data_IF_471532891189
#
_entry.id   IF_471532891189
#
_cell.length_a   1.000
_cell.length_b   1.000
_cell.length_c   1.000
_cell.angle_alpha   90.00
_cell.angle_beta   90.00
_cell.angle_gamma   90.00
#
_symmetry.space_group_name_H-M   'P 1'
#
loop_
_entity.id
_entity.type
_entity.pdbx_description
1 polymer ?
#
# COMPACT_ATOMS: atom_id res chain seq x y z
N UNK A 1 -68.93 45.97 -27.86
CA UNK A 1 -67.69 47.04 -27.54
C UNK A 1 -66.73 46.22 -27.53
N UNK A 2 -65.41 45.92 -28.36
CA UNK A 2 -64.79 45.23 -28.81
C UNK A 2 -63.53 45.58 -28.02
N UNK A 3 -62.90 44.54 -28.01
CA UNK A 3 -61.13 45.15 -28.08
C UNK A 3 -60.65 43.10 -28.31
N UNK A 4 -59.74 43.36 -29.76
CA UNK A 4 -59.35 41.96 -30.10
C UNK A 4 -57.83 42.09 -29.28
N UNK A 5 -57.27 40.85 -28.91
CA UNK A 5 -55.93 40.64 -29.56
C UNK A 5 -56.11 39.01 -30.15
N UNK A 6 -55.26 39.33 -31.05
CA UNK A 6 -54.86 37.64 -32.33
C UNK A 6 -53.61 37.68 -31.79
N UNK A 7 -53.88 35.83 -31.83
CA UNK A 7 -52.39 35.42 -32.35
C UNK A 7 -52.79 33.97 -33.02
N UNK A 8 -51.97 34.51 -34.21
CA UNK A 8 -51.88 34.10 -35.42
C UNK A 8 -50.79 32.76 -35.57
N UNK A 9 -51.63 31.98 -35.63
CA UNK A 9 -51.29 30.38 -36.71
C UNK A 9 -50.25 30.60 -38.02
N UNK A 10 -48.99 29.82 -37.95
CA UNK A 10 -48.62 29.77 -39.53
C UNK A 10 -47.94 27.96 -39.07
N UNK A 11 -48.47 26.91 -39.80
CA UNK A 11 -47.74 26.03 -40.80
C UNK A 11 -46.55 26.28 -41.93
N UNK A 12 -45.40 25.49 -41.45
CA UNK A 12 -44.25 25.14 -42.29
C UNK A 12 -44.15 24.06 -42.17
N UNK A 13 -44.18 22.92 -43.15
CA UNK A 13 -43.91 22.39 -44.15
C UNK A 13 -42.41 21.79 -44.03
N UNK A 14 -42.23 20.12 -43.50
CA UNK A 14 -40.93 19.03 -43.89
C UNK A 14 -40.44 19.67 -45.10
N UNK A 15 -39.26 19.90 -45.51
CA UNK A 15 -38.35 19.40 -47.05
C UNK A 15 -37.19 18.52 -46.15
N UNK A 16 -37.46 17.49 -46.89
CA UNK A 16 -36.13 16.41 -46.41
C UNK A 16 -35.30 16.69 -47.37
N UNK A 17 -33.30 17.10 -46.91
CA UNK A 17 -32.26 17.29 -47.78
C UNK A 17 -31.21 15.78 -46.61
N UNK A 18 -31.06 15.10 -47.65
CA UNK A 18 -30.05 13.97 -48.01
C UNK A 18 -28.63 14.62 -48.24
N UNK A 19 -28.08 14.72 -46.69
CA UNK A 19 -26.70 14.75 -46.88
C UNK A 19 -25.53 13.69 -46.19
N UNK A 20 -24.79 13.62 -47.48
CA UNK A 20 -23.79 12.58 -47.13
C UNK A 20 -22.83 13.14 -46.02
N UNK A 21 -22.89 12.29 -45.21
CA UNK A 21 -21.69 12.13 -44.13
C UNK A 21 -20.78 11.27 -45.22
N UNK A 22 -19.31 11.98 -44.99
CA UNK A 22 -18.20 11.04 -45.59
C UNK A 22 -17.44 10.62 -43.94
N UNK A 23 -17.54 9.49 -43.77
CA UNK A 23 -16.78 8.33 -42.95
C UNK A 23 -15.44 8.97 -42.46
N UNK A 24 -14.86 10.08 -41.86
CA UNK A 24 -13.41 10.10 -41.50
C UNK A 24 -13.19 8.84 -40.73
N UNK A 25 -12.22 8.11 -41.59
CA UNK A 25 -11.32 7.03 -41.16
C UNK A 25 -10.22 6.91 -39.83
N UNK A 26 -10.74 6.31 -38.91
CA UNK A 26 -10.31 5.62 -37.59
C UNK A 26 -8.95 4.97 -38.10
N UNK A 27 -7.67 5.69 -38.32
CA UNK A 27 -6.61 5.14 -38.63
C UNK A 27 -5.84 4.39 -37.70
N UNK A 28 -6.64 2.58 -37.29
CA UNK A 28 -6.19 2.20 -36.49
C UNK A 28 -5.31 1.22 -37.05
N UNK A 29 -3.43 1.41 -36.37
CA UNK A 29 -2.62 1.01 -36.48
C UNK A 29 -2.59 -0.60 -35.60
N UNK A 30 -2.58 -1.18 -37.25
CA UNK A 30 -2.47 -2.73 -36.90
C UNK A 30 -0.91 -3.24 -36.44
N UNK A 31 -1.07 -3.46 -35.23
CA UNK A 31 -0.09 -4.26 -34.18
C UNK A 31 0.60 -5.62 -35.48
N UNK A 32 1.43 -5.14 -36.06
CA UNK A 32 2.69 -6.31 -37.10
C UNK A 32 2.27 -7.41 -36.08
N UNK A 33 1.66 -8.48 -36.73
CA UNK A 33 1.56 -9.50 -36.41
C UNK A 33 2.62 -10.92 -36.75
N UNK A 34 3.15 -11.84 -36.13
CA UNK A 34 4.61 -12.07 -36.73
C UNK A 34 3.61 -13.71 -37.08
N UNK A 35 3.84 -13.99 -38.49
CA UNK A 35 3.45 -14.95 -39.36
C UNK A 35 3.57 -16.51 -38.41
N UNK A 36 4.72 -16.42 -37.63
CA UNK A 36 5.51 -17.48 -37.05
C UNK A 36 5.02 -18.09 -35.58
N UNK A 37 4.63 -19.03 -35.15
CA UNK A 37 4.52 -19.27 -33.64
C UNK A 37 5.56 -19.06 -32.85
N UNK A 38 5.89 -18.69 -31.83
CA UNK A 38 7.02 -18.39 -31.05
C UNK A 38 7.30 -20.23 -30.37
N UNK A 39 8.52 -19.96 -30.39
CA UNK A 39 8.73 -21.70 -29.68
C UNK A 39 8.46 -22.18 -28.52
N UNK A 40 7.77 -21.53 -27.30
CA UNK A 40 7.12 -21.95 -26.52
C UNK A 40 6.03 -22.17 -26.82
N UNK A 41 5.17 -21.71 -27.64
CA UNK A 41 3.71 -22.31 -28.20
C UNK A 41 3.92 -23.68 -28.74
N UNK A 42 5.00 -23.58 -29.67
CA UNK A 42 5.04 -24.85 -30.44
C UNK A 42 5.42 -25.79 -29.63
N UNK A 43 6.65 -26.01 -28.51
CA UNK A 43 7.22 -26.74 -27.70
C UNK A 43 5.68 -27.03 -26.96
N UNK A 44 5.16 -26.61 -26.12
CA UNK A 44 3.86 -26.85 -25.65
C UNK A 44 2.33 -27.30 -26.47
N UNK A 45 2.50 -27.29 -27.50
CA UNK A 45 1.29 -27.81 -28.59
C UNK A 45 0.39 -27.47 -28.43
N UNK A 46 0.51 -25.59 -28.28
CA UNK A 46 -0.74 -24.51 -27.79
C UNK A 46 -0.90 -23.74 -28.93
N UNK A 47 -2.45 -23.18 -29.80
CA UNK A 47 -1.90 -22.20 -30.67
C UNK A 47 -1.34 -20.72 -30.26
N UNK A 48 -0.79 -20.25 -30.58
CA UNK A 48 -0.20 -19.36 -30.69
C UNK A 48 -0.84 -18.30 -31.52
N UNK A 49 -0.94 -16.67 -30.08
CA UNK A 49 -1.87 -15.85 -30.38
C UNK A 49 -1.09 -14.75 -31.14
N UNK A 50 0.12 -14.83 -31.56
CA UNK A 50 1.29 -13.99 -32.69
C UNK A 50 1.45 -12.71 -31.50
N UNK A 51 1.26 -12.23 -30.50
CA UNK A 51 1.43 -10.98 -29.49
C UNK A 51 3.28 -11.77 -29.21
N UNK A 52 4.13 -10.49 -29.32
CA UNK A 52 5.31 -10.88 -29.29
C UNK A 52 5.35 -11.18 -27.69
N UNK A 53 5.62 -12.27 -27.07
CA UNK A 53 6.53 -12.53 -25.94
C UNK A 53 7.48 -11.21 -25.35
N UNK A 54 7.19 -10.31 -24.48
CA UNK A 54 8.43 -9.65 -24.00
C UNK A 54 9.77 -10.13 -23.42
N UNK A 55 9.87 -11.13 -23.44
CA UNK A 55 10.55 -12.06 -22.82
C UNK A 55 12.29 -12.85 -23.30
N UNK A 56 12.49 -12.47 -24.86
CA UNK A 56 13.05 -13.07 -25.52
C UNK A 56 14.11 -12.02 -26.37
N UNK A 57 14.65 -11.26 -25.53
CA UNK A 57 15.98 -10.31 -25.73
C UNK A 57 17.54 -11.50 -24.99
N UNK A 58 18.38 -12.39 -26.34
CA UNK A 58 18.84 -13.12 -25.58
C UNK A 58 19.97 -12.21 -24.53
N UNK A 59 20.04 -12.38 -22.89
CA UNK A 59 20.96 -11.79 -22.16
C UNK A 59 22.84 -11.84 -22.70
N UNK A 60 23.50 -12.59 -23.50
CA UNK A 60 24.17 -12.73 -24.47
C UNK A 60 25.27 -11.82 -25.05
N UNK A 61 24.37 -10.54 -25.71
CA UNK A 61 25.00 -9.35 -26.09
C UNK A 61 24.98 -8.40 -25.25
N UNK A 62 25.41 -8.47 -24.72
CA UNK A 62 26.21 -7.09 -23.24
C UNK A 62 27.34 -7.38 -23.42
N UNK A 63 28.38 -6.48 -23.76
CA UNK A 63 29.71 -6.28 -24.20
C UNK A 63 29.92 -6.04 -23.30
N UNK A 64 31.12 -5.58 -21.83
CA UNK A 64 31.33 -4.83 -20.93
C UNK A 64 32.27 -3.54 -21.09
N UNK A 65 32.31 -3.71 -22.61
CA UNK A 65 33.59 -2.52 -22.44
C UNK A 65 32.57 -1.39 -23.80
N UNK A 66 31.62 -1.12 -23.73
CA UNK A 66 30.88 0.02 -24.26
C UNK A 66 29.93 0.70 -23.40
N UNK A 67 30.61 1.77 -23.12
CA UNK A 67 29.95 3.05 -22.82
C UNK A 67 28.29 3.22 -22.83
N UNK A 68 27.76 3.47 -22.10
CA UNK A 68 25.99 3.51 -22.61
C UNK A 68 25.80 4.22 -23.59
N UNK A 69 25.64 4.12 -24.99
CA UNK A 69 24.72 4.59 -26.03
C UNK A 69 23.96 3.12 -26.49
N UNK A 70 22.81 3.25 -25.76
CA UNK A 70 21.77 2.05 -25.69
C UNK A 70 20.85 2.33 -27.07
N UNK A 71 21.39 2.34 -27.64
CA UNK A 71 20.46 2.39 -29.01
C UNK A 71 19.51 1.03 -29.16
N UNK A 72 17.75 1.34 -28.64
CA UNK A 72 16.91 0.73 -28.25
C UNK A 72 17.08 0.50 -26.79
N UNK A 73 17.10 1.22 -25.98
CA UNK A 73 15.31 1.31 -24.96
C UNK A 73 15.84 2.79 -24.04
N UNK A 74 16.05 3.95 -24.86
CA UNK A 74 16.16 5.23 -24.49
C UNK A 74 14.25 5.77 -24.18
N UNK A 75 13.47 5.30 -23.17
CA UNK A 75 12.69 6.16 -22.69
C UNK A 75 12.91 6.77 -21.83
N UNK A 76 14.53 7.02 -21.37
CA UNK A 76 14.78 7.74 -20.01
C UNK A 76 15.41 9.45 -20.88
N UNK A 77 14.51 9.81 -21.61
CA UNK A 77 14.54 11.24 -21.54
C UNK A 77 13.36 12.18 -21.95
N UNK A 78 12.83 12.58 -21.97
CA UNK A 78 11.61 13.40 -21.59
C UNK A 78 11.56 14.08 -22.89
N UNK A 79 10.46 13.75 -23.88
CA UNK A 79 9.88 14.61 -24.97
C UNK A 79 8.69 15.07 -24.82
N UNK A 80 8.12 16.10 -25.49
CA UNK A 80 7.10 17.26 -25.57
C UNK A 80 5.82 16.16 -25.35
N UNK A 81 5.86 14.63 -24.91
CA UNK A 81 4.35 14.29 -24.89
C UNK A 81 3.72 13.64 -23.35
N UNK A 82 4.39 14.55 -22.71
CA UNK A 82 3.67 14.40 -21.12
C UNK A 82 4.01 12.91 -20.41
N UNK A 83 5.42 12.51 -20.44
CA UNK A 83 5.91 11.57 -19.25
C UNK A 83 6.84 12.08 -18.36
N UNK A 84 6.61 11.73 -17.34
CA UNK A 84 7.87 12.17 -15.96
C UNK A 84 8.63 11.52 -16.35
N UNK A 85 10.25 11.97 -16.15
CA UNK A 85 11.87 11.76 -15.88
C UNK A 85 11.81 10.48 -14.72
N UNK A 86 12.90 10.17 -14.94
CA UNK A 86 12.99 9.78 -13.64
C UNK A 86 13.72 10.30 -12.09
N UNK A 87 13.97 11.97 -12.62
CA UNK A 87 13.63 12.59 -11.68
C UNK A 87 12.74 12.77 -10.60
N UNK A 88 11.51 12.77 -11.35
CA UNK A 88 10.19 12.94 -11.11
C UNK A 88 9.78 12.06 -10.47
N UNK A 89 9.93 10.83 -10.83
CA UNK A 89 9.08 9.60 -10.27
C UNK A 89 9.89 9.69 -8.35
N UNK A 90 11.21 9.63 -8.55
CA UNK A 90 11.53 9.19 -7.06
C UNK A 90 10.97 10.62 -6.12
N UNK A 91 11.17 12.09 -6.38
CA UNK A 91 10.14 12.49 -5.95
C UNK A 91 8.81 12.22 -5.35
N UNK A 92 7.99 11.57 -6.48
CA UNK A 92 6.19 10.81 -6.06
C UNK A 92 6.54 9.85 -4.97
N UNK A 93 7.97 9.17 -5.08
CA UNK A 93 8.20 7.94 -4.47
C UNK A 93 8.53 8.82 -2.79
N UNK A 94 9.03 9.42 -2.84
CA UNK A 94 9.30 10.73 -1.31
C UNK A 94 8.08 11.35 -1.24
N UNK A 95 7.36 11.54 -1.83
CA UNK A 95 6.57 12.91 -1.05
C UNK A 95 5.20 11.56 -1.13
N UNK A 96 4.69 10.79 -1.43
CA UNK A 96 3.27 9.71 -1.34
C UNK A 96 4.30 8.12 -1.02
N UNK A 97 4.74 7.89 -0.66
CA UNK A 97 5.18 6.21 -0.67
C UNK A 97 5.76 6.14 0.50
N UNK A 98 7.51 6.99 0.13
CA UNK A 98 7.95 6.65 1.79
C UNK A 98 7.98 7.19 3.22
N UNK A 99 6.46 7.80 3.58
CA UNK A 99 6.15 7.72 4.29
C UNK A 99 5.51 6.51 4.77
N UNK A 100 4.92 5.79 4.39
CA UNK A 100 4.17 4.26 4.13
C UNK A 100 5.21 3.57 4.45
N UNK A 101 6.72 3.21 3.19
CA UNK A 101 7.59 2.09 3.43
C UNK A 101 8.56 2.91 3.33
N UNK A 102 9.17 3.32 4.03
CA UNK A 102 10.62 4.21 4.34
C UNK A 102 11.62 3.19 3.63
N UNK A 103 12.25 3.38 2.87
CA UNK A 103 13.62 3.17 2.33
C UNK A 103 15.06 3.55 3.00
N UNK A 104 15.59 4.97 2.50
CA UNK A 104 16.34 6.02 2.52
C UNK A 104 15.48 7.37 2.91
N UNK A 105 16.88 7.91 3.40
CA UNK A 105 16.61 9.54 4.07
C UNK A 105 16.66 10.14 2.38
N UNK A 106 15.77 10.77 1.88
CA UNK A 106 15.66 11.84 0.87
C UNK A 106 17.32 12.44 0.68
N UNK A 107 17.69 13.37 1.70
CA UNK A 107 18.80 14.03 1.14
C UNK A 107 20.06 12.87 1.13
N UNK A 108 20.20 11.65 1.59
CA UNK A 108 20.92 10.71 1.75
C UNK A 108 20.85 10.31 0.08
N UNK A 109 19.29 10.01 -0.13
CA UNK A 109 19.38 9.73 -1.73
C UNK A 109 19.47 10.32 -2.90
N UNK A 110 19.27 11.81 -2.80
CA UNK A 110 19.80 12.62 -3.76
C UNK A 110 21.11 12.72 -3.56
N UNK A 111 21.90 12.94 -2.81
CA UNK A 111 23.51 12.98 -2.21
C UNK A 111 24.11 11.83 -3.25
N UNK A 112 23.60 10.51 -2.77
CA UNK A 112 24.50 9.29 -3.41
C UNK A 112 23.59 8.69 -4.43
N UNK A 113 22.91 9.43 -5.27
CA UNK A 113 21.93 8.93 -6.53
C UNK A 113 22.34 7.89 -7.83
N UNK A 114 23.34 7.90 -7.76
CA UNK A 114 24.29 7.58 -8.86
C UNK A 114 24.97 6.29 -8.28
N UNK A 115 24.87 5.83 -6.49
CA UNK A 115 25.69 4.89 -6.30
C UNK A 115 24.10 3.93 -6.17
N UNK A 116 23.17 4.58 -6.51
CA UNK A 116 21.64 3.21 -5.93
C UNK A 116 21.64 2.79 -6.74
N UNK A 117 21.33 1.50 -6.19
CA UNK A 117 21.17 -0.30 -7.09
C UNK A 117 20.56 0.26 -8.28
N UNK A 118 20.45 -0.17 -9.34
CA UNK A 118 19.29 -0.02 -10.39
C UNK A 118 18.16 -0.84 -9.85
N UNK A 119 18.37 -1.93 -9.33
CA UNK A 119 17.05 -3.05 -8.54
C UNK A 119 16.37 -2.08 -7.81
N UNK A 120 17.24 -1.28 -6.82
CA UNK A 120 16.07 -0.13 -6.03
C UNK A 120 15.34 0.93 -6.73
N UNK A 121 16.02 1.52 -7.34
CA UNK A 121 15.43 2.14 -8.51
C UNK A 121 14.07 1.50 -9.08
N UNK A 122 14.54 0.80 -9.85
CA UNK A 122 13.25 0.31 -10.77
C UNK A 122 12.27 -0.37 -9.64
N UNK A 123 12.14 -0.46 -8.68
CA UNK A 123 11.27 -1.03 -6.93
C UNK A 123 10.40 0.52 -7.04
N UNK A 124 11.19 1.40 -6.49
CA UNK A 124 10.61 3.01 -6.40
C UNK A 124 9.80 3.14 -7.71
N UNK A 125 10.52 3.39 -9.07
CA UNK A 125 9.70 3.79 -9.95
C UNK A 125 8.13 3.16 -9.90
N UNK A 126 8.31 1.63 -9.87
CA UNK A 126 7.30 0.90 -9.88
C UNK A 126 5.83 1.25 -8.51
N UNK A 127 6.06 1.10 -7.76
CA UNK A 127 5.39 1.79 -6.84
C UNK A 127 4.62 3.22 -6.88
N UNK A 128 5.57 4.06 -7.61
CA UNK A 128 5.31 5.26 -7.50
C UNK A 128 4.68 5.72 -8.97
N UNK A 129 5.06 5.16 -9.90
CA UNK A 129 3.93 5.13 -10.94
C UNK A 129 2.85 4.68 -10.38
N UNK A 130 2.50 3.38 -10.03
CA UNK A 130 1.35 2.41 -9.63
C UNK A 130 0.74 3.39 -8.47
N UNK A 131 1.04 4.45 -7.76
CA UNK A 131 0.77 4.99 -6.84
C UNK A 131 -0.07 6.16 -7.89
N UNK A 132 0.65 6.74 -8.23
CA UNK A 132 0.41 8.42 -9.07
C UNK A 132 -0.96 7.98 -10.09
N UNK A 133 -0.48 6.69 -10.65
CA UNK A 133 -1.42 6.61 -11.89
C UNK A 133 -2.38 5.90 -11.80
N UNK A 134 -2.70 5.07 -10.38
CA UNK A 134 -3.75 3.73 -10.64
C UNK A 134 -3.90 3.06 -11.26
N UNK A 135 -2.54 2.47 -12.03
CA UNK A 135 -2.69 1.70 -13.58
C UNK A 135 -1.34 0.98 -13.59
N UNK A 136 -1.52 0.00 -14.30
CA UNK A 136 -0.66 -1.18 -14.41
C UNK A 136 0.97 -0.52 -15.04
N UNK A 137 0.89 0.77 -15.34
CA UNK A 137 2.04 1.47 -15.83
C UNK A 137 3.30 0.86 -15.43
N UNK A 138 3.42 0.74 -13.64
CA UNK A 138 4.52 0.54 -12.86
C UNK A 138 4.86 -1.16 -13.71
N UNK A 139 4.13 -2.02 -14.10
CA UNK A 139 4.46 -3.47 -14.32
C UNK A 139 6.24 -3.50 -15.72
N UNK A 140 6.13 -2.44 -16.10
CA UNK A 140 7.74 -2.54 -16.67
C UNK A 140 8.77 -2.45 -16.33
N UNK A 141 8.84 -1.46 -15.13
CA UNK A 141 9.63 -1.59 -13.95
C UNK A 141 9.80 -2.58 -12.81
N UNK A 142 8.76 -3.08 -12.67
CA UNK A 142 8.42 -4.43 -11.97
C UNK A 142 8.80 -5.55 -12.44
N UNK A 143 8.51 -5.78 -13.56
CA UNK A 143 8.88 -7.10 -14.63
C UNK A 143 10.43 -6.75 -14.84
N UNK A 144 10.76 -5.66 -14.53
CA UNK A 144 12.76 -5.58 -14.93
C UNK A 144 13.54 -5.98 -13.42
N UNK A 145 12.28 -5.32 -12.54
CA UNK A 145 13.06 -5.44 -10.95
C UNK A 145 13.34 -7.31 -11.08
N UNK A 146 12.44 -8.17 -11.55
CA UNK A 146 12.24 -9.47 -11.61
C UNK A 146 13.54 -10.03 -12.06
N UNK A 147 14.44 -9.52 -12.99
CA UNK A 147 15.40 -9.87 -13.88
C UNK A 147 16.26 -9.57 -12.99
N UNK A 148 16.56 -8.14 -12.02
CA UNK A 148 17.92 -8.17 -11.40
C UNK A 148 17.38 -9.08 -9.89
N UNK A 149 16.21 -9.19 -9.82
CA UNK A 149 16.24 -9.91 -8.60
C UNK A 149 16.71 -11.07 -8.37
N UNK A 150 17.02 -11.92 -9.92
CA UNK A 150 17.85 -13.38 -9.81
C UNK A 150 19.19 -13.49 -9.58
N UNK A 151 19.38 -12.08 -9.94
CA UNK A 151 21.10 -11.94 -9.87
C UNK A 151 22.02 -11.29 -8.43
N UNK A 152 20.35 -10.74 -7.54
CA UNK A 152 20.74 -10.21 -6.71
C UNK A 152 20.75 -11.54 -5.12
N UNK A 153 20.15 -12.60 -5.49
CA UNK A 153 19.70 -13.52 -4.15
C UNK A 153 20.71 -13.99 -3.70
N UNK A 154 21.61 -13.84 -4.22
CA UNK A 154 23.23 -15.18 -3.36
C UNK A 154 24.13 -14.09 -2.46
N UNK A 155 24.14 -12.55 -2.96
CA UNK A 155 25.05 -11.71 -1.89
C UNK A 155 23.91 -10.79 -1.59
N UNK A 156 22.87 -10.60 -0.40
CA UNK A 156 21.95 -9.81 -0.56
C UNK A 156 22.24 -8.51 0.36
N UNK A 157 21.97 -7.80 -0.26
CA UNK A 157 22.34 -5.89 0.52
C UNK A 157 21.31 -5.75 1.15
N UNK A 158 21.51 -4.76 2.52
CA UNK A 158 20.63 -4.08 2.48
C UNK A 158 19.52 -3.41 1.32
N UNK A 159 20.05 -2.88 0.21
CA UNK A 159 18.89 -1.80 -0.79
C UNK A 159 18.44 -3.32 -1.43
N UNK A 160 19.41 -4.60 -1.65
CA UNK A 160 18.26 -5.90 -2.14
C UNK A 160 17.72 -6.30 -1.74
N UNK A 161 17.52 -6.10 0.01
CA UNK A 161 16.53 -6.11 0.67
C UNK A 161 15.16 -5.27 0.33
N UNK A 162 15.38 -4.13 0.72
CA UNK A 162 14.24 -3.23 0.39
C UNK A 162 13.84 -3.38 -0.66
N UNK A 163 14.08 -3.60 -1.92
CA UNK A 163 14.07 -3.26 -3.56
C UNK A 163 12.85 -4.62 -3.34
N UNK A 164 13.41 -5.93 -3.15
CA UNK A 164 12.37 -7.12 -2.66
C UNK A 164 11.03 -6.58 -1.72
N UNK A 165 11.29 -6.05 -0.92
CA UNK A 165 10.21 -5.05 -0.08
C UNK A 165 8.95 -4.46 -0.88
N UNK A 166 10.13 -4.10 -1.04
CA UNK A 166 8.51 -3.01 -2.79
C UNK A 166 8.32 -3.50 -3.48
N UNK A 167 9.05 -4.11 -4.04
CA UNK A 167 8.19 -5.29 -4.90
C UNK A 167 6.96 -6.05 -4.17
N UNK A 168 7.09 -6.72 -3.18
CA UNK A 168 6.34 -6.99 -2.33
C UNK A 168 5.22 -6.40 -2.33
N UNK A 169 5.45 -5.22 -1.75
CA UNK A 169 4.32 -3.87 -1.65
C UNK A 169 3.75 -3.81 -3.02
N UNK A 170 4.52 -4.09 -4.03
CA UNK A 170 4.12 -3.49 -5.13
C UNK A 170 2.65 -4.53 -6.04
N UNK A 171 3.52 -5.68 -5.68
CA UNK A 171 2.39 -6.72 -5.84
C UNK A 171 1.17 -6.81 -5.25
N UNK A 172 1.59 -6.91 -3.76
CA UNK A 172 0.22 -7.02 -2.68
C UNK A 172 -0.66 -5.93 -2.70
N UNK A 173 -0.36 -4.56 -3.53
CA UNK A 173 -1.46 -3.40 -3.48
C UNK A 173 -1.72 -3.29 -4.96
N UNK A 174 -1.04 -3.35 -5.86
CA UNK A 174 -1.44 -2.77 -7.39
C UNK A 174 -1.10 -4.27 -8.29
N UNK A 175 -0.67 -5.25 -8.01
CA UNK A 175 -0.62 -6.41 -9.40
C UNK A 175 -1.92 -7.23 -9.04
N UNK A 176 -2.48 -7.50 -10.14
CA UNK A 176 -3.65 -8.32 -10.49
C UNK A 176 -3.19 -10.09 -10.12
N UNK A 177 -1.91 -10.38 -9.96
CA UNK A 177 -1.74 -12.03 -10.08
C UNK A 177 -1.59 -12.59 -8.64
N UNK A 178 -2.24 -13.33 -8.35
CA UNK A 178 -2.70 -13.60 -6.79
C UNK A 178 -1.80 -14.51 -6.20
N UNK A 179 0.02 -14.33 -6.64
CA UNK A 179 0.64 -15.63 -5.48
C UNK A 179 1.92 -14.42 -5.64
N UNK A 180 2.43 -13.65 -6.40
CA UNK A 180 3.93 -12.69 -6.29
C UNK A 180 4.21 -12.27 -4.40
N UNK A 181 3.12 -11.59 -4.30
CA UNK A 181 3.31 -10.33 -3.04
C UNK A 181 4.27 -11.68 -1.80
N UNK A 182 3.42 -12.75 -1.16
CA UNK A 182 3.82 -13.55 -0.56
C UNK A 182 5.06 -13.95 -0.91
N UNK A 183 5.32 -14.82 -1.62
CA UNK A 183 6.63 -14.84 -2.44
C UNK A 183 7.86 -14.44 -1.97
N UNK A 184 7.66 -13.22 -2.32
CA UNK A 184 8.35 -11.93 -2.44
C UNK A 184 8.98 -11.41 -0.67
N UNK A 185 7.70 -11.37 -0.02
CA UNK A 185 8.25 -11.00 1.29
C UNK A 185 8.91 -12.24 1.65
N UNK A 186 8.72 -13.72 1.70
CA UNK A 186 9.47 -14.73 2.11
C UNK A 186 11.22 -14.56 1.89
N UNK A 187 11.18 -14.16 0.09
CA UNK A 187 12.22 -14.00 0.02
C UNK A 187 13.02 -12.76 0.66
N UNK A 188 12.28 -11.85 0.86
CA UNK A 188 12.81 -10.54 1.47
C UNK A 188 13.51 -10.71 3.19
N UNK A 189 12.79 -11.63 3.69
CA UNK A 189 12.90 -12.09 4.94
C UNK A 189 14.43 -13.27 4.84
N UNK A 190 14.31 -14.31 4.02
CA UNK A 190 15.15 -15.08 3.61
C UNK A 190 16.52 -14.32 3.10
N UNK A 191 16.34 -13.29 2.63
CA UNK A 191 17.86 -12.25 2.06
C UNK A 191 18.00 -11.80 3.48
N UNK A 192 17.35 -11.01 4.05
CA UNK A 192 17.38 -10.22 5.52
C UNK A 192 18.51 -11.21 6.45
N UNK A 193 17.92 -12.59 6.44
CA UNK A 193 18.16 -13.45 7.19
C UNK A 193 19.95 -13.89 6.94
N UNK A 194 19.74 -13.87 5.72
CA UNK A 194 21.66 -14.19 4.80
C UNK A 194 22.59 -13.11 5.36
N UNK A 195 22.09 -11.83 4.94
CA UNK A 195 22.58 -10.41 5.33
C UNK A 195 23.19 -10.36 6.63
N UNK A 196 22.04 -10.69 8.00
CA UNK A 196 22.47 -10.74 9.36
C UNK A 196 23.77 -12.07 9.30
N UNK A 197 23.67 -13.00 9.03
CA UNK A 197 24.41 -14.22 9.17
C UNK A 197 25.78 -13.75 8.54
N UNK A 198 25.93 -13.07 7.65
CA UNK A 198 27.72 -12.62 7.02
C UNK A 198 27.79 -11.51 7.60
N UNK A 199 27.48 -10.92 8.73
CA UNK A 199 28.11 -9.64 9.27
C UNK A 199 28.50 -10.65 10.75
N UNK A 200 27.51 -11.79 11.22
CA UNK A 200 28.07 -12.18 12.16
C UNK A 200 29.03 -13.23 12.27
N UNK A 201 29.04 -13.92 11.06
CA UNK A 201 29.53 -15.20 10.90
C UNK A 201 31.53 -15.03 9.75
N UNK A 202 31.29 -13.71 9.96
CA UNK A 202 33.28 -13.45 9.33
C UNK A 202 33.39 -12.39 10.33
N UNK A 203 34.51 -12.42 10.80
CA UNK A 203 35.52 -11.45 11.51
C UNK A 203 35.90 -10.62 10.50
N UNK A 204 35.37 -9.65 10.29
CA UNK A 204 35.28 -8.42 9.83
C UNK A 204 36.79 -8.11 9.27
N UNK A 205 37.20 -8.18 7.87
CA UNK A 205 38.55 -7.58 7.34
C UNK A 205 38.18 -6.24 8.46
N UNK A 206 39.47 -6.12 9.11
CA UNK A 206 39.60 -4.81 9.58
C UNK A 206 39.40 -3.68 9.00
N UNK A 207 38.84 -3.42 8.04
CA UNK A 207 38.60 -1.82 7.58
C UNK A 207 37.70 -1.40 8.57
N UNK A 208 38.62 -0.29 9.25
CA UNK A 208 37.94 0.53 10.13
C UNK A 208 36.62 1.40 9.61
N UNK A 209 35.07 1.25 9.72
CA UNK A 209 34.44 1.91 9.25
C UNK A 209 34.53 3.11 9.74
N UNK A 210 34.31 4.26 9.00
CA UNK A 210 33.67 5.62 9.42
C UNK A 210 32.74 5.78 10.32
N UNK A 211 32.82 6.11 11.26
CA UNK A 211 31.70 6.00 12.73
C UNK A 211 30.70 6.35 12.25
N UNK A 212 30.53 6.95 11.38
CA UNK A 212 29.39 7.50 10.39
C UNK A 212 28.38 6.74 9.24
N UNK A 213 29.41 5.47 8.79
CA UNK A 213 28.84 4.27 8.18
C UNK A 213 28.47 3.06 9.13
N UNK A 214 28.86 3.14 10.64
CA UNK A 214 28.42 1.72 11.54
C UNK A 214 26.88 2.42 12.25
N UNK A 215 26.80 3.81 12.12
CA UNK A 215 25.39 4.09 12.52
C UNK A 215 24.62 4.20 11.61
N UNK A 216 24.68 4.67 10.61
CA UNK A 216 24.04 4.61 9.09
C UNK A 216 23.49 3.55 8.94
N UNK A 217 24.34 2.17 9.29
CA UNK A 217 23.84 1.04 9.02
C UNK A 217 23.33 0.27 9.87
N UNK A 218 23.24 0.27 11.36
CA UNK A 218 22.24 0.38 12.56
C UNK A 218 20.66 0.79 12.45
N UNK A 219 20.54 2.32 12.34
CA UNK A 219 19.07 2.95 11.57
C UNK A 219 19.12 1.93 10.42
N UNK A 220 19.55 1.94 9.14
CA UNK A 220 19.27 1.30 8.29
C UNK A 220 18.46 -0.17 8.51
N UNK A 221 19.29 -0.94 9.20
CA UNK A 221 19.11 -2.21 9.74
C UNK A 221 17.73 -2.29 10.82
N UNK A 222 17.34 -1.47 11.30
CA UNK A 222 15.99 -1.17 12.39
C UNK A 222 14.92 -0.99 10.94
N UNK A 223 15.12 -0.05 9.97
CA UNK A 223 14.40 0.31 9.84
C UNK A 223 13.71 -1.09 8.68
N UNK A 224 14.93 -1.80 8.09
CA UNK A 224 14.72 -3.21 7.20
C UNK A 224 13.93 -3.67 8.13
N UNK A 225 14.08 -4.10 9.45
CA UNK A 225 13.57 -4.95 10.30
C UNK A 225 12.04 -4.56 10.43
N UNK A 226 11.73 -3.06 11.13
CA UNK A 226 10.67 -2.62 10.78
C UNK A 226 9.62 -3.22 9.67
N UNK A 227 9.96 -2.59 8.62
CA UNK A 227 9.23 -3.11 7.05
C UNK A 227 9.06 -4.31 7.12
N UNK A 228 10.11 -4.96 7.24
CA UNK A 228 9.70 -7.06 7.08
C UNK A 228 9.08 -6.82 8.03
N UNK A 229 8.62 -6.50 9.17
CA UNK A 229 7.83 -7.06 10.08
C UNK A 229 6.41 -6.34 9.77
N UNK A 230 6.44 -5.11 9.33
CA UNK A 230 4.78 -4.48 9.04
C UNK A 230 4.65 -5.65 7.51
N UNK A 231 5.65 -5.84 6.41
CA UNK A 231 5.05 -6.85 5.33
C UNK A 231 4.93 -7.77 5.79
N UNK A 232 5.40 -8.75 6.50
CA UNK A 232 5.16 -10.02 7.03
C UNK A 232 3.89 -9.77 7.76
N UNK A 233 3.48 -8.93 8.24
CA UNK A 233 2.23 -8.85 9.14
C UNK A 233 0.55 -8.84 8.32
N UNK A 234 1.45 -7.70 7.11
CA UNK A 234 0.32 -7.28 6.10
C UNK A 234 -0.26 -9.09 5.20
N UNK A 235 1.04 -9.73 5.16
CA UNK A 235 0.90 -10.63 4.08
C UNK A 235 0.30 -11.81 5.16
N UNK A 236 0.39 -11.99 6.26
CA UNK A 236 -0.64 -12.93 7.31
C UNK A 236 -1.75 -12.79 7.54
N UNK A 237 -2.37 -11.31 7.33
CA UNK A 237 -3.62 -11.18 7.51
C UNK A 237 -4.52 -11.48 6.24
N UNK A 238 -3.78 -10.74 4.63
CA UNK A 238 -4.50 -11.07 3.63
C UNK A 238 -4.50 -12.17 3.08
N UNK A 239 -3.49 -13.35 3.52
CA UNK A 239 -3.66 -14.44 2.96
C UNK A 239 -3.77 -16.00 3.92
N UNK A 240 -3.72 -15.82 5.30
CA UNK A 240 -4.16 -16.40 5.83
C UNK A 240 -2.52 -17.16 6.19
N UNK A 241 -1.47 -16.79 5.94
CA UNK A 241 -0.22 -17.47 5.82
C UNK A 241 0.19 -17.45 7.03
N UNK A 242 0.84 -18.35 7.71
CA UNK A 242 1.52 -18.12 9.26
C UNK A 242 2.74 -17.64 9.23
N UNK A 243 2.83 -16.64 9.96
CA UNK A 243 4.41 -15.33 9.91
C UNK A 243 5.51 -16.18 9.39
N UNK A 244 6.20 -15.63 8.70
CA UNK A 244 7.20 -16.13 8.28
C UNK A 244 8.34 -15.62 9.26
N UNK A 245 8.42 -14.80 9.77
CA UNK A 245 9.70 -13.70 10.49
C UNK A 245 9.26 -13.68 11.98
N UNK A 246 9.87 -14.89 12.79
CA UNK A 246 9.65 -15.31 13.89
C UNK A 246 10.82 -14.06 14.57
N UNK A 247 10.05 -13.46 15.89
CA UNK A 247 10.51 -12.46 16.37
C UNK A 247 11.83 -11.56 16.06
N UNK A 248 11.60 -10.00 15.61
CA UNK A 248 12.35 -9.37 15.58
C UNK A 248 13.65 -9.16 16.52
N UNK A 249 14.82 -9.73 16.24
CA UNK A 249 16.04 -9.87 17.12
C UNK A 249 16.17 -8.51 17.92
N UNK A 250 14.98 -7.83 18.59
CA UNK A 250 15.22 -6.61 18.93
C UNK A 250 15.16 -6.59 20.46
N UNK A 251 15.77 -6.34 21.27
CA UNK A 251 16.25 -5.66 22.37
C UNK A 251 16.24 -4.41 21.60
N UNK A 252 15.09 -3.76 21.14
CA UNK A 252 15.04 -2.27 20.86
C UNK A 252 15.10 -1.30 22.04
N UNK A 253 16.39 -1.05 21.91
CA UNK A 253 17.09 0.65 23.04
C UNK A 253 17.15 1.72 21.87
N UNK A 254 16.11 2.37 21.76
CA UNK A 254 16.17 3.75 20.67
C UNK A 254 17.30 4.19 20.97
N UNK A 255 18.46 4.51 20.04
CA UNK A 255 19.87 4.70 20.08
C UNK A 255 19.15 5.89 20.01
N UNK A 256 19.87 6.76 21.29
CA UNK A 256 20.35 7.89 21.86
C UNK A 256 21.23 8.91 21.04
N UNK A 257 21.15 9.01 19.64
CA UNK A 257 22.01 9.73 18.70
C UNK A 257 22.36 10.94 19.24
N UNK A 258 23.42 11.87 19.95
CA UNK A 258 23.34 13.03 20.22
C UNK A 258 23.49 13.62 18.27
N UNK A 259 23.70 13.08 17.73
CA UNK A 259 23.99 14.14 16.44
C UNK A 259 22.44 13.96 15.39
N UNK A 260 22.39 15.17 14.65
CA UNK A 260 21.10 16.16 14.10
C UNK A 260 20.88 15.44 13.03
N UNK A 261 21.45 14.45 11.95
CA UNK A 261 21.29 13.87 11.08
C UNK A 261 20.11 13.08 10.30
N UNK A 262 19.10 12.62 11.45
CA UNK A 262 18.27 12.15 11.08
C UNK A 262 16.88 12.42 12.09
N UNK A 263 16.10 13.28 11.62
CA UNK A 263 14.82 13.65 12.01
C UNK A 263 13.93 12.65 11.95
N UNK A 264 13.71 11.68 11.04
CA UNK A 264 12.99 10.60 10.81
C UNK A 264 12.92 9.37 11.28
N UNK A 265 14.39 8.73 11.90
CA UNK A 265 14.39 7.66 12.52
C UNK A 265 14.19 8.45 14.03
N UNK A 266 14.39 9.24 14.47
CA UNK A 266 13.78 9.50 16.11
C UNK A 266 12.47 10.01 16.57
N UNK A 267 11.67 9.23 15.41
CA UNK A 267 9.75 9.75 15.45
C UNK A 267 9.33 8.31 16.15
N UNK A 268 9.12 8.73 17.28
CA UNK A 268 8.24 7.99 17.97
C UNK A 268 7.15 7.55 17.47
N UNK A 269 6.69 7.85 16.81
CA UNK A 269 5.60 6.49 15.53
C UNK A 269 5.76 5.79 15.41
N UNK A 270 7.25 5.60 14.82
CA UNK A 270 8.01 3.97 14.47
C UNK A 270 7.44 3.11 15.60
N UNK A 271 8.36 3.72 16.32
CA UNK A 271 8.35 2.69 17.62
C UNK A 271 6.81 2.28 18.17
N UNK A 272 6.29 3.54 18.75
CA UNK A 272 5.05 2.97 18.88
C UNK A 272 4.00 1.97 18.15
N UNK A 273 4.01 2.62 16.51
CA UNK A 273 4.03 1.49 15.64
C UNK A 273 4.27 -0.50 15.81
N UNK A 274 5.51 -0.10 15.57
CA UNK A 274 6.28 -1.30 15.49
C UNK A 274 5.41 -2.66 17.31
N UNK A 275 5.63 -1.76 18.15
CA UNK A 275 4.91 -2.55 19.40
C UNK A 275 3.20 -2.71 19.32
N UNK A 276 2.35 -1.54 18.70
CA UNK A 276 1.25 -2.46 18.08
C UNK A 276 1.40 -3.38 17.12
N UNK A 277 2.50 -3.45 16.36
CA UNK A 277 2.61 -4.36 15.16
C UNK A 277 2.71 -5.84 16.16
N UNK A 278 3.50 -5.94 17.28
CA UNK A 278 3.44 -6.68 17.56
C UNK A 278 2.85 -7.26 18.81
N UNK A 279 2.01 -6.82 19.09
CA UNK A 279 0.63 -7.03 19.58
C UNK A 279 -0.43 -7.43 18.90
N UNK A 280 -0.43 -6.46 17.55
CA UNK A 280 -1.46 -7.68 16.52
C UNK A 280 -1.31 -9.01 16.49
N UNK A 281 0.20 -9.29 15.65
CA UNK A 281 0.71 -10.65 15.94
C UNK A 281 0.53 -11.55 16.82
N UNK A 282 0.52 -10.50 17.95
CA UNK A 282 0.06 -11.93 19.27
C UNK A 282 -1.57 -12.40 19.31
N UNK A 283 -2.34 -11.18 18.89
CA UNK A 283 -3.66 -11.51 19.06
C UNK A 283 -3.90 -12.58 17.54
N UNK A 284 -3.25 -12.55 16.99
CA UNK A 284 -3.47 -13.30 15.57
C UNK A 284 -2.96 -14.77 15.92
N UNK A 285 -1.64 -15.01 16.57
CA UNK A 285 -1.31 -16.11 16.55
C UNK A 285 -1.30 -16.65 17.55
N UNK A 286 -1.81 -16.21 18.81
CA UNK A 286 -2.19 -16.60 20.24
C UNK A 286 -3.44 -16.31 20.99
N UNK A 287 -4.64 -16.61 20.41
CA UNK A 287 -5.87 -16.06 20.68
C UNK A 287 -6.63 -16.19 21.52
N UNK A 288 -6.25 -17.72 22.61
CA UNK A 288 -6.21 -17.90 23.64
C UNK A 288 -5.98 -17.10 24.94
N UNK A 289 -4.93 -16.21 24.76
CA UNK A 289 -3.83 -15.21 25.85
C UNK A 289 -4.92 -13.75 25.63
N UNK A 290 -5.99 -13.82 25.82
CA UNK A 290 -6.64 -12.62 25.57
C UNK A 290 -6.32 -11.73 26.98
N UNK A 291 -6.07 -11.71 28.08
CA UNK A 291 -6.08 -11.55 29.20
C UNK A 291 -4.48 -10.45 29.26
N UNK A 292 -3.37 -11.31 28.44
CA UNK A 292 -1.96 -10.49 28.92
C UNK A 292 -2.70 -9.88 27.40
N UNK A 293 -2.54 -10.35 26.17
CA UNK A 293 -3.25 -9.05 24.67
C UNK A 293 -3.69 -7.54 25.20
N UNK A 294 -4.70 -7.52 26.61
CA UNK A 294 -5.61 -6.52 26.54
C UNK A 294 -4.60 -5.85 27.77
N UNK A 295 -4.13 -6.23 28.30
CA UNK A 295 -3.02 -5.51 29.05
C UNK A 295 -1.69 -4.86 28.40
N UNK A 296 -1.36 -5.56 27.22
CA UNK A 296 -0.17 -5.34 26.19
C UNK A 296 -0.92 -3.83 25.72
N UNK A 297 -2.31 -3.83 25.29
CA UNK A 297 -3.01 -2.69 24.55
C UNK A 297 -2.91 -1.84 24.80
N UNK A 298 -3.66 -1.95 26.59
CA UNK A 298 -3.75 -0.81 27.59
C UNK A 298 -2.31 0.10 27.72
N UNK A 299 -1.43 -0.91 28.16
CA UNK A 299 -0.12 -0.23 28.57
C UNK A 299 0.59 0.35 27.75
N UNK A 300 0.33 -0.11 26.05
CA UNK A 300 0.49 0.58 24.90
C UNK A 300 -0.56 2.00 24.75
N UNK A 301 -1.17 1.94 25.27
CA UNK A 301 -2.25 3.76 24.74
C UNK A 301 -1.38 4.56 26.25
N UNK A 302 -1.50 3.71 27.25
CA UNK A 302 -1.17 4.65 28.49
C UNK A 302 0.31 5.33 27.98
N UNK A 303 1.10 4.57 27.83
CA UNK A 303 2.62 5.12 26.89
C UNK A 303 2.71 6.06 25.92
N UNK A 304 1.19 6.14 25.54
CA UNK A 304 1.43 7.52 24.20
C UNK A 304 1.35 8.79 24.97
N UNK A 305 2.33 9.64 24.19
CA UNK A 305 2.24 11.01 24.52
C UNK A 305 0.71 12.11 24.69
N UNK A 306 0.66 13.04 25.64
CA UNK A 306 -0.97 13.78 25.75
C UNK A 306 -1.47 14.04 24.73
N UNK A 307 -0.35 14.47 23.81
CA UNK A 307 -0.60 15.67 22.09
C UNK A 307 -1.05 14.82 21.15
N UNK A 308 -1.00 13.05 20.90
CA UNK A 308 -0.88 11.85 20.59
C UNK A 308 -2.65 11.37 20.45
N UNK A 309 -2.57 11.51 22.40
CA UNK A 309 -4.19 10.86 22.55
C UNK A 309 -5.17 11.70 22.37
N UNK A 310 -4.87 13.30 22.76
CA UNK A 310 -5.17 14.49 22.58
C UNK A 310 -6.18 14.83 21.09
N UNK A 311 -5.63 14.21 19.91
CA UNK A 311 -5.20 14.82 18.51
C UNK A 311 -6.36 14.44 18.03
N UNK A 312 -6.90 15.34 17.40
CA UNK A 312 -8.47 15.25 16.83
C UNK A 312 -8.23 15.48 15.75
N UNK A 313 -7.70 17.12 15.76
CA UNK A 313 -7.02 17.54 14.17
C UNK A 313 -5.67 17.31 13.28
N UNK A 314 -5.36 16.73 12.23
CA UNK A 314 -4.85 16.32 11.51
C UNK A 314 -4.01 17.33 10.22
N UNK A 315 -2.50 17.15 9.93
CA UNK A 315 -2.07 18.01 9.31
C UNK A 315 -1.35 17.06 8.61
N UNK A 316 -1.16 17.19 6.93
CA UNK A 316 -0.19 16.98 6.19
C UNK A 316 1.56 17.58 6.10
N UNK A 317 1.44 18.70 6.73
CA UNK A 317 3.14 19.45 6.83
C UNK A 317 3.64 19.14 8.14
N UNK A 318 4.41 18.93 8.17
CA UNK A 318 5.39 18.04 8.70
C UNK A 318 5.76 19.78 9.60
N UNK A 319 5.33 20.37 9.34
CA UNK A 319 5.15 22.11 10.47
C UNK A 319 5.49 22.06 11.65
N UNK A 320 6.61 22.30 12.31
CA UNK A 320 6.65 22.15 13.78
C UNK A 320 5.46 22.78 14.89
N UNK A 321 4.36 23.40 14.32
CA UNK A 321 3.73 24.32 15.78
C UNK A 321 2.66 23.98 15.20
N UNK A 322 1.91 22.99 15.28
CA UNK A 322 0.20 22.77 16.14
C UNK A 322 -0.66 21.35 16.22
N UNK A 323 -0.19 20.82 14.64
CA UNK A 323 -1.23 19.78 14.22
C UNK A 323 -0.38 18.55 14.09
N UNK A 324 -0.96 17.32 14.70
CA UNK A 324 -0.24 15.94 14.54
C UNK A 324 -0.32 15.51 13.40
N UNK A 325 0.57 14.68 13.16
CA UNK A 325 0.58 13.90 11.04
C UNK A 325 -0.21 12.95 11.00
N UNK A 326 -0.67 13.13 9.95
CA UNK A 326 -1.67 12.02 9.11
C UNK A 326 -1.09 10.51 10.11
N UNK A 327 -0.08 10.34 9.78
CA UNK A 327 0.42 8.76 10.72
C UNK A 327 0.06 8.64 12.31
N UNK A 328 -0.46 9.95 13.05
CA UNK A 328 -0.86 9.69 14.80
C UNK A 328 -2.37 9.01 14.14
N UNK A 329 -3.35 9.70 13.22
CA UNK A 329 -4.55 9.21 12.65
C UNK A 329 -4.56 7.56 12.20
N UNK A 330 -3.30 7.66 11.70
CA UNK A 330 -3.35 5.91 11.41
C UNK A 330 -2.81 5.21 12.48
N UNK A 331 -1.99 5.39 13.67
CA UNK A 331 -1.94 4.53 14.91
C UNK A 331 -3.14 4.32 15.73
N UNK A 332 -4.30 5.44 15.67
CA UNK A 332 -5.00 5.55 16.19
C UNK A 332 -6.18 4.66 15.73
N UNK A 333 -5.87 4.38 14.84
CA UNK A 333 -7.32 3.68 13.56
C UNK A 333 -6.33 2.24 13.77
N UNK A 334 -5.58 2.17 14.00
CA UNK A 334 -4.49 0.58 13.93
C UNK A 334 -4.69 0.27 15.43
N UNK A 335 -5.00 0.87 16.46
CA UNK A 335 -5.25 0.57 17.74
C UNK A 335 -6.65 0.48 17.86
N UNK A 336 -7.52 0.93 17.38
CA UNK A 336 -9.03 0.53 17.39
C UNK A 336 -9.25 -0.30 16.64
N UNK A 337 -8.48 -0.76 16.13
CA UNK A 337 -8.61 -2.09 14.98
C UNK A 337 -7.96 -3.39 15.81
N UNK A 338 -7.38 -3.28 16.16
CA UNK A 338 -6.52 -4.78 17.40
C UNK A 338 -7.51 -4.63 18.66
N UNK A 339 -8.19 -3.40 19.45
CA UNK A 339 -9.08 -3.86 19.53
C UNK A 339 -10.55 -4.68 19.44
N UNK A 340 -10.79 -4.18 18.00
CA UNK A 340 -11.90 -5.03 17.48
C UNK A 340 -11.25 -6.70 16.98
N UNK A 341 -9.84 -6.87 16.79
CA UNK A 341 -9.89 -8.09 16.51
C UNK A 341 -9.34 -9.07 17.52
N UNK A 342 -9.34 -8.21 19.01
CA UNK A 342 -9.52 -8.86 20.49
C UNK A 342 -10.56 -9.61 20.46
N UNK A 343 -11.84 -8.69 20.69
CA UNK A 343 -12.97 -8.87 21.07
C UNK A 343 -13.63 -9.66 19.84
N UNK A 344 -12.85 -10.16 18.53
CA UNK A 344 -13.38 -10.59 17.91
C UNK A 344 -14.92 -12.23 17.60
N UNK A 345 -13.67 -12.46 19.13
CA UNK A 345 -14.44 -14.50 19.03
C UNK A 345 -15.83 -13.77 19.75
N UNK A 346 -16.12 -13.30 20.76
CA UNK A 346 -16.69 -12.87 21.95
C UNK A 346 -18.06 -12.08 20.98
N UNK A 347 -17.58 -11.03 20.07
CA UNK A 347 -18.64 -10.45 19.60
C UNK A 347 -19.28 -11.28 18.28
N UNK A 348 -18.53 -12.44 17.56
CA UNK A 348 -19.87 -13.47 17.22
C UNK A 348 -20.48 -14.21 18.23
N UNK A 349 -20.22 -14.77 19.33
CA UNK A 349 -20.70 -15.25 19.91
C UNK A 349 -22.21 -14.23 20.34
N UNK A 350 -21.90 -12.99 20.90
CA UNK A 350 -22.72 -12.04 20.93
C UNK A 350 -23.93 -12.38 20.20
N UNK A 351 -23.61 -12.15 19.13
CA UNK A 351 -24.68 -12.11 17.61
C UNK A 351 -25.41 -13.27 17.36
N UNK A 352 -25.09 -14.22 18.04
CA UNK A 352 -25.63 -15.83 18.38
C UNK A 352 -26.68 -15.77 19.59
N UNK A 353 -26.16 -15.23 20.86
CA UNK A 353 -27.08 -15.57 21.94
C UNK A 353 -27.85 -14.32 22.21
N UNK A 354 -27.41 -12.90 21.25
CA UNK A 354 -28.71 -12.04 21.30
C UNK A 354 -27.87 -11.26 23.25
N UNK A 355 -27.28 -11.13 23.94
CA UNK A 355 -26.78 -11.15 25.11
C UNK A 355 -25.98 -9.95 25.59
N UNK A 356 -26.31 -8.93 26.03
CA UNK A 356 -25.13 -7.55 25.74
C UNK A 356 -23.98 -8.06 26.67
N UNK A 357 -23.20 -8.06 25.78
CA UNK A 357 -21.86 -8.46 26.23
C UNK A 357 -20.46 -6.92 26.19
N UNK A 358 -20.03 -6.47 27.41
CA UNK A 358 -19.13 -5.75 26.91
C UNK A 358 -17.96 -5.69 26.37
N UNK A 359 -18.17 -6.85 25.49
CA UNK A 359 -17.07 -6.97 24.13
C UNK A 359 -17.67 -6.60 23.18
N UNK A 360 -19.14 -6.42 22.93
CA UNK A 360 -19.81 -5.81 21.52
C UNK A 360 -19.80 -4.52 21.76
N UNK A 361 -19.67 -3.60 23.05
CA UNK A 361 -20.07 -2.37 23.28
C UNK A 361 -18.63 -1.70 22.84
N UNK A 362 -17.16 -2.27 23.80
CA UNK A 362 -16.01 -2.11 23.35
C UNK A 362 -15.84 -2.47 21.44
N UNK A 363 -15.97 -3.15 20.81
CA UNK A 363 -16.03 -3.37 19.37
C UNK A 363 -16.84 -2.28 18.83
N UNK A 364 -17.72 -1.68 19.07
CA UNK A 364 -18.69 -0.90 18.47
C UNK A 364 -18.47 0.49 18.53
N UNK A 365 -17.92 1.27 20.01
CA UNK A 365 -17.19 2.09 20.49
C UNK A 365 -16.01 2.39 19.53
N UNK A 366 -15.17 1.50 19.16
CA UNK A 366 -13.92 1.35 18.61
C UNK A 366 -14.55 1.74 16.85
N UNK A 367 -15.14 0.60 16.53
CA UNK A 367 -15.64 0.78 15.54
C UNK A 367 -16.09 2.50 15.04
N UNK A 368 -16.65 2.94 15.98
CA UNK A 368 -17.35 3.94 15.80
C UNK A 368 -16.05 5.54 15.81
N UNK A 369 -15.06 4.85 16.55
CA UNK A 369 -13.90 5.96 17.09
C UNK A 369 -13.03 6.14 15.54
N UNK A 370 -13.14 4.99 14.88
CA UNK A 370 -12.00 4.72 13.46
C UNK A 370 -13.00 5.17 12.66
N UNK A 371 -14.29 5.51 12.45
CA UNK A 371 -15.30 6.17 11.94
C UNK A 371 -15.28 7.88 12.03
N UNK A 372 -15.14 8.24 12.73
CA UNK A 372 -14.56 9.84 13.40
C UNK A 372 -13.38 9.93 12.56
N UNK A 373 -12.19 9.37 12.92
CA UNK A 373 -11.23 9.73 12.45
C UNK A 373 -11.38 9.63 10.44
N UNK A 374 -11.99 8.53 9.95
CA UNK A 374 -11.92 8.35 8.93
C UNK A 374 -12.82 9.77 8.39
N UNK A 375 -14.21 10.48 9.13
CA UNK A 375 -14.69 11.08 8.54
C UNK A 375 -13.43 12.79 8.24
N UNK A 376 -12.23 12.93 9.34
CA UNK A 376 -11.87 13.70 9.52
C UNK A 376 -10.43 13.30 8.18
N UNK A 377 -10.42 12.57 8.21
CA UNK A 377 -9.74 11.88 6.40
C UNK A 377 -10.31 12.73 5.18
N UNK A 378 -11.66 12.16 4.77
CA UNK A 378 -12.71 12.82 3.95
C UNK A 378 -12.76 13.86 3.85
N UNK A 379 -12.63 14.79 5.16
CA UNK A 379 -12.50 16.21 4.77
C UNK A 379 -11.48 16.92 4.51
N UNK A 380 -10.44 16.30 5.50
CA UNK A 380 -9.01 17.05 4.92
C UNK A 380 -7.91 16.66 4.13
N UNK A 381 -8.20 15.01 3.96
CA UNK A 381 -6.96 14.51 3.12
C UNK A 381 -7.89 13.07 2.31
N UNK A 382 -8.93 14.00 1.99
CA UNK A 382 -9.74 12.86 0.94
C UNK A 382 -9.02 11.40 0.01
N UNK A 383 -7.86 12.03 -0.09
CA UNK A 383 -6.60 11.22 -1.26
C UNK A 383 -6.59 10.41 -0.10
N UNK A 384 -5.98 10.03 1.21
CA UNK A 384 -5.07 9.53 2.09
C UNK A 384 -4.11 9.44 1.89
N UNK A 385 -3.45 10.68 1.55
CA UNK A 385 -1.75 11.22 0.77
C UNK A 385 -1.04 10.44 2.38
N UNK A 386 -0.29 9.78 2.07
CA UNK A 386 0.88 9.58 3.28
C UNK A 386 0.58 8.63 4.16
N UNK A 387 -0.62 7.81 3.66
CA UNK A 387 -0.95 6.91 4.65
C UNK A 387 -0.78 5.49 3.78
N UNK A 388 -0.61 4.87 4.51
CA UNK A 388 -0.36 2.89 4.09
C UNK A 388 -1.92 2.48 3.90
N UNK A 389 -1.84 2.72 2.33
CA UNK A 389 -2.86 1.92 1.57
C UNK A 389 -3.22 0.19 2.66
N UNK A 390 -2.90 -0.09 3.61
CA UNK A 390 -3.50 -1.37 4.02
C UNK A 390 -4.68 -0.82 5.43
N UNK A 391 -4.36 0.52 5.46
CA UNK A 391 -5.67 1.25 6.24
C UNK A 391 -6.92 0.78 5.63
N UNK A 392 -7.23 0.65 4.52
CA UNK A 392 -8.70 0.36 3.75
C UNK A 392 -9.09 -1.18 4.55
N UNK A 393 -8.24 -1.85 5.27
CA UNK A 393 -8.96 -3.06 5.66
C UNK A 393 -9.15 -3.28 7.33
N UNK A 394 -8.47 -2.08 7.97
CA UNK A 394 -9.12 -1.22 9.13
C UNK A 394 -10.26 -0.99 8.93
N UNK A 395 -10.84 0.12 8.27
CA UNK A 395 -11.71 0.75 7.63
C UNK A 395 -12.84 -0.61 7.55
N UNK A 396 -12.48 -1.46 6.71
CA UNK A 396 -13.49 -2.65 6.32
C UNK A 396 -14.26 -3.45 7.39
N UNK A 397 -13.10 -3.55 8.17
CA UNK A 397 -13.19 -4.40 9.31
C UNK A 397 -14.25 -3.58 10.72
N UNK A 398 -13.93 -2.16 10.63
CA UNK A 398 -14.88 -1.29 11.61
C UNK A 398 -15.94 -0.81 10.90
N UNK A 399 -16.34 -1.19 9.69
CA UNK A 399 -17.62 -0.82 8.90
C UNK A 399 -18.49 -2.42 9.26
N UNK A 400 -17.97 -3.66 9.52
CA UNK A 400 -18.80 -4.58 9.34
C UNK A 400 -19.43 -4.92 10.77
N UNK A 401 -18.34 -4.11 12.10
CA UNK A 401 -19.00 -4.29 13.34
C UNK A 401 -20.12 -2.91 13.33
N UNK A 402 -20.24 -1.63 12.73
CA UNK A 402 -21.31 -1.02 12.24
C UNK A 402 -22.16 -1.34 11.76
N UNK A 403 -22.16 -2.29 10.83
CA UNK A 403 -23.16 -2.71 9.84
C UNK A 403 -24.19 -3.62 11.01
N UNK A 404 -23.27 -4.65 11.42
CA UNK A 404 -23.60 -5.69 12.71
C UNK A 404 -24.63 -4.62 13.59
N UNK A 405 -23.79 -3.69 14.00
CA UNK A 405 -24.29 -2.61 15.50
C UNK A 405 -25.74 -2.49 15.23
N UNK A 406 -25.82 -1.90 13.85
CA UNK A 406 -27.27 -1.59 13.09
C UNK A 406 -28.22 -2.50 13.14
N UNK A 407 -27.98 -3.80 12.93
CA UNK A 407 -28.92 -5.03 13.21
C UNK A 407 -29.44 -5.41 14.42
N UNK A 408 -28.60 -5.01 15.54
CA UNK A 408 -28.97 -5.53 16.99
C UNK A 408 -29.78 -4.34 17.26
N UNK A 409 -29.32 -3.28 16.97
CA UNK A 409 -29.38 -1.66 17.79
C UNK A 409 -28.89 -0.34 16.84
N UNK A 410 -30.00 0.61 16.52
CA UNK A 410 -30.14 1.60 15.70
C UNK A 410 -28.89 2.76 15.53
N UNK A 411 -28.81 2.60 17.01
CA UNK A 411 -28.60 4.35 17.56
C UNK A 411 -27.04 4.16 17.04
N UNK A 412 -26.19 4.32 16.35
CA UNK A 412 -24.89 3.92 15.90
C UNK A 412 -24.78 4.62 14.58
N UNK A 413 -25.61 3.82 14.27
CA UNK A 413 -24.76 3.83 12.54
C UNK A 413 -25.18 4.70 11.63
N UNK A 414 -26.25 5.76 11.40
CA UNK A 414 -26.57 6.74 10.44
C UNK A 414 -25.38 7.27 9.99
N UNK A 415 -24.63 8.32 11.54
CA UNK A 415 -23.46 9.17 11.33
C UNK A 415 -22.04 8.78 10.62
N UNK A 416 -22.31 7.56 11.05
CA UNK A 416 -20.56 7.19 10.77
C UNK A 416 -20.14 6.06 9.71
N UNK A 417 -21.53 5.71 9.41
CA UNK A 417 -21.20 4.38 8.65
C UNK A 417 -21.09 5.15 6.66
N UNK A 418 -21.39 6.18 6.89
CA UNK A 418 -21.25 6.78 5.38
C UNK A 418 -20.03 7.18 5.00
N UNK A 419 -19.51 7.76 6.04
CA UNK A 419 -17.86 8.10 5.71
C UNK A 419 -16.97 6.96 5.71
N UNK A 420 -16.99 5.91 6.52
CA UNK A 420 -16.62 4.41 6.23
C UNK A 420 -16.52 4.03 4.40
N UNK A 421 -18.03 4.00 4.10
CA UNK A 421 -18.45 3.50 3.12
C UNK A 421 -17.52 5.18 1.95
N UNK A 422 -17.21 5.80 1.97
CA UNK A 422 -17.14 6.59 1.11
C UNK A 422 -15.37 6.64 0.76
N UNK A 423 -14.98 6.54 1.97
CA UNK A 423 -13.20 5.92 2.13
C UNK A 423 -13.22 4.40 1.59
N UNK A 424 -13.75 3.50 2.29
CA UNK A 424 -13.57 2.40 1.00
C UNK A 424 -14.03 2.24 -0.22
N UNK A 425 -15.10 2.54 -0.74
CA UNK A 425 -15.22 3.02 -2.38
C UNK A 425 -13.97 3.95 -2.60
N UNK A 426 -12.69 4.72 -2.19
CA UNK A 426 -11.88 5.08 -2.42
C UNK A 426 -11.16 4.41 -2.60
N UNK A 427 -10.49 3.38 -1.52
CA UNK A 427 -9.51 2.41 -1.92
C UNK A 427 -10.47 1.35 -2.80
N UNK A 428 -11.31 1.43 -3.10
CA UNK A 428 -12.17 0.25 -3.91
C UNK A 428 -11.75 0.78 -5.09
N UNK A 429 -11.79 2.65 -5.69
CA UNK A 429 -11.14 2.70 -7.23
C UNK A 429 -9.64 2.57 -7.37
N UNK A 430 -9.20 2.94 -5.88
CA UNK A 430 -7.38 2.62 -5.96
C UNK A 430 -6.82 1.47 -6.22
N UNK A 431 -7.53 0.57 -5.64
CA UNK A 431 -7.59 -0.90 -5.70
C UNK A 431 -8.33 -1.72 -6.51
N UNK A 432 -9.20 -0.92 -7.12
CA UNK A 432 -10.27 -2.06 -8.59
C UNK A 432 -9.87 -2.62 -8.90
N UNK A 433 -8.38 -2.84 -9.08
CA UNK A 433 -7.47 -2.93 -9.86
C UNK A 433 -7.03 -4.49 -9.73
N UNK A 434 -7.10 -5.11 -8.11
CA UNK A 434 -7.18 -5.89 -7.65
C UNK A 434 -8.50 -6.44 -7.26
N UNK A 435 -9.17 -7.72 -8.40
CA UNK A 435 -9.87 -8.74 -8.39
C UNK A 435 -11.13 -8.78 -6.82
N UNK A 436 -10.77 -9.08 -6.08
CA UNK A 436 -10.89 -9.03 -4.88
C UNK A 436 -12.16 -8.06 -4.17
N UNK A 437 -11.45 -7.03 -4.62
CA UNK A 437 -11.70 -5.66 -3.57
C UNK A 437 -13.51 -5.16 -4.44
N UNK A 438 -13.95 -5.64 -5.61
CA UNK A 438 -15.62 -5.45 -6.02
C UNK A 438 -16.27 -6.59 -4.90
N UNK A 439 -15.96 -8.01 -5.04
CA UNK A 439 -16.60 -8.82 -4.37
C UNK A 439 -16.59 -8.19 -2.84
N UNK A 440 -15.81 -7.73 -2.22
CA UNK A 440 -16.17 -7.21 -0.44
C UNK A 440 -16.73 -6.07 -0.45
N UNK A 441 -16.42 -5.36 -1.10
CA UNK A 441 -17.67 -4.22 -1.41
C UNK A 441 -18.88 -4.25 -1.84
N UNK A 442 -19.43 -5.29 -2.81
CA UNK A 442 -20.56 -5.97 -2.87
C UNK A 442 -20.96 -6.35 -2.12
N UNK A 443 -20.10 -7.59 -1.19
CA UNK A 443 -20.64 -8.02 -0.17
C UNK A 443 -21.20 -7.41 1.23
N UNK A 444 -20.24 -6.37 1.36
CA UNK A 444 -20.73 -4.80 2.01
C UNK A 444 -21.98 -4.40 1.91
N UNK A 445 -22.01 -4.37 0.59
CA UNK A 445 -23.60 -3.29 0.19
C UNK A 445 -24.83 -4.47 0.38
N UNK A 446 -24.76 -5.91 0.10
CA UNK A 446 -25.78 -6.87 0.15
C UNK A 446 -26.00 -6.91 1.29
N UNK A 447 -24.83 -7.02 2.77
CA UNK A 447 -24.85 -6.98 3.98
C UNK A 447 -25.70 -5.46 4.61
N UNK A 448 -25.33 -5.19 3.87
CA UNK A 448 -26.26 -3.56 4.25
C UNK A 448 -27.44 -3.16 3.63
N UNK A 449 -27.92 -3.72 2.47
CA UNK A 449 -29.44 -3.22 1.77
C UNK A 449 -29.88 -4.95 2.35
N UNK A 450 -29.59 -6.22 2.98
CA UNK A 450 -30.12 -7.16 4.10
C UNK A 450 -30.46 -6.47 5.13
N UNK A 451 -29.74 -5.67 5.80
CA UNK A 451 -30.12 -4.97 6.97
C UNK A 451 -31.11 -3.85 6.85
N UNK A 452 -30.74 -3.43 5.61
CA UNK A 452 -32.12 -2.09 5.61
C UNK A 452 -33.36 -2.75 5.02
N UNK A 453 -33.81 -3.71 4.51
CA UNK A 453 -34.79 -4.60 4.59
C UNK A 453 -35.46 -5.37 5.18
N UNK A 454 -34.43 -5.83 6.54
CA UNK A 454 -35.09 -6.30 7.77
C UNK A 454 -36.03 -5.63 8.38
N UNK A 455 -35.57 -3.99 8.62
CA UNK A 455 -36.22 -2.74 9.21
C UNK A 455 -37.66 -2.01 8.26
#
# INVERSE_FOLDING_TARGET
>A
MDSNSRESSSTLEESSTTGQIESEATDKTKLRRTSKACDMCVKKRRKCTGNMPFSNVPLNAINEDQHWTVGAFSWIEVNENGRLSTKEWTSVYFSNIHNQFPVLCPDLFYANKHQIPQFLLHAMYAVSIAGASQSASGDFHFTHCKLLFQNSLDSPTAMTVFSILLMSYYSLMYQKSTGGGPSLVAAAIRSFQNLLKSRIGGGLPTYKPLDSIETLSKELMQLLTYVLYEMDYKVGIKYQIPFIFDDPPLNYEPVQSKEPYSPFYKSQFWIHHLKLLEIAKRIQVQPHNKGKQKKDIERWHESLPKYILEAETFSGTVLPSSKPSWKVAYLKIFYHYLIIQLYKTEFKQHMRDKNADSAFEKSVNSAVAIAKLVKNFNCNNPTFQGISLFIYHYIYCSSIVLIISKLIDDQYYKEYFDSNCQAIRYFGKVLYQNRHLPVELNRLKDLTELALAEL
#
